data_IF_592415166937
#
_entry.id   IF_592415166937
#
_cell.length_a   1.000
_cell.length_b   1.000
_cell.length_c   1.000
_cell.angle_alpha   90.00
_cell.angle_beta   90.00
_cell.angle_gamma   90.00
#
_symmetry.space_group_name_H-M   'P 1'
#
loop_
_entity.id
_entity.type
_entity.pdbx_description
1 polymer ?
#
# COMPACT_ATOMS: atom_id res chain seq x y z
N UNK A 1 -21.96 -10.06 15.90
CA UNK A 1 -20.54 -9.42 17.03
C UNK A 1 -20.63 -8.14 16.50
N UNK A 2 -20.10 -7.63 15.34
CA UNK A 2 -19.85 -6.71 14.27
C UNK A 2 -20.82 -5.45 14.66
N UNK A 3 -21.90 -6.19 14.46
CA UNK A 3 -23.45 -5.06 14.44
C UNK A 3 -23.79 -4.79 15.88
N UNK A 4 -23.52 -5.45 16.73
CA UNK A 4 -23.75 -4.94 18.08
C UNK A 4 -22.75 -4.05 18.33
N UNK A 5 -21.54 -4.39 17.89
CA UNK A 5 -20.45 -3.39 18.34
C UNK A 5 -21.40 -1.43 17.73
N UNK A 6 -21.35 -1.52 16.23
CA UNK A 6 -22.03 -0.39 16.03
C UNK A 6 -23.29 0.33 16.34
N UNK A 7 -24.11 -0.67 16.71
CA UNK A 7 -25.25 -0.32 17.95
C UNK A 7 -24.97 0.59 19.10
N UNK A 8 -23.77 -0.15 19.60
CA UNK A 8 -22.87 0.55 20.99
C UNK A 8 -22.30 1.69 20.55
N UNK A 9 -22.26 2.18 19.59
CA UNK A 9 -21.75 3.80 19.07
C UNK A 9 -20.36 3.06 18.46
N UNK A 10 -19.68 2.22 17.99
CA UNK A 10 -18.10 1.86 17.69
C UNK A 10 -18.71 2.33 16.31
N UNK A 11 -17.44 3.51 15.76
CA UNK A 11 -17.63 3.54 13.71
C UNK A 11 -16.72 2.44 13.35
N UNK A 12 -17.80 1.77 12.36
CA UNK A 12 -17.67 1.10 11.74
C UNK A 12 -16.19 1.04 10.98
N UNK A 13 -15.50 1.93 10.91
CA UNK A 13 -14.20 1.79 10.28
C UNK A 13 -13.08 1.43 11.75
N UNK A 14 -13.52 1.28 13.09
CA UNK A 14 -12.75 1.25 13.81
C UNK A 14 -12.76 -0.41 14.54
N UNK A 15 -14.20 -1.18 13.71
CA UNK A 15 -14.16 -2.39 13.58
C UNK A 15 -13.23 -3.63 12.69
N UNK A 16 -12.55 -4.31 13.28
CA UNK A 16 -12.41 -5.23 12.38
C UNK A 16 -12.38 -6.71 12.95
N UNK A 17 -12.49 -7.50 11.61
CA UNK A 17 -13.17 -8.54 12.01
C UNK A 17 -12.36 -10.12 12.00
N UNK A 18 -12.34 -11.10 13.33
CA UNK A 18 -11.22 -12.08 12.89
C UNK A 18 -12.44 -13.38 13.49
N UNK A 19 -12.33 -13.78 12.38
CA UNK A 19 -12.93 -15.73 12.81
C UNK A 19 -12.37 -16.61 13.63
N UNK A 20 -11.10 -16.51 14.00
CA UNK A 20 -10.94 -17.07 15.34
C UNK A 20 -9.98 -18.48 14.80
N UNK A 21 -9.48 -18.96 13.52
CA UNK A 21 -9.42 -20.55 13.45
C UNK A 21 -8.18 -20.97 14.33
N UNK A 22 -8.20 -21.80 14.86
CA UNK A 22 -7.46 -22.74 15.68
C UNK A 22 -8.17 -22.28 17.24
N UNK A 23 -9.37 -22.25 17.33
CA UNK A 23 -9.74 -22.15 18.89
C UNK A 23 -11.43 -22.67 18.70
N UNK A 24 -11.24 -24.04 19.13
CA UNK A 24 -12.71 -24.67 19.25
C UNK A 24 -12.96 -25.78 17.59
N UNK A 25 -11.80 -25.12 16.96
CA UNK A 25 -12.26 -25.64 15.45
C UNK A 25 -10.89 -26.40 15.12
N UNK A 26 -11.34 -27.48 14.19
CA UNK A 26 -10.37 -28.73 13.84
C UNK A 26 -9.54 -28.09 12.31
N UNK A 27 -8.96 -28.68 11.83
CA UNK A 27 -7.96 -28.77 10.33
C UNK A 27 -8.83 -28.39 9.92
N UNK A 28 -9.57 -29.28 9.58
CA UNK A 28 -10.65 -29.14 7.56
C UNK A 28 -11.68 -27.40 7.84
N UNK A 29 -12.04 -27.39 9.35
CA UNK A 29 -12.73 -26.60 9.89
C UNK A 29 -11.91 -25.12 9.39
N UNK A 30 -10.40 -24.62 10.05
CA UNK A 30 -9.95 -23.70 9.54
C UNK A 30 -9.45 -23.72 8.46
N UNK A 31 -9.72 -24.41 7.58
CA UNK A 31 -9.24 -24.15 6.10
C UNK A 31 -10.58 -23.89 5.41
N UNK A 32 -11.36 -24.29 5.66
CA UNK A 32 -12.92 -24.01 5.40
C UNK A 32 -12.84 -22.32 5.83
N UNK A 33 -12.69 -21.59 6.63
CA UNK A 33 -12.82 -20.39 7.30
C UNK A 33 -11.26 -19.41 6.33
N UNK A 34 -10.39 -20.62 5.98
CA UNK A 34 -9.14 -19.57 5.36
C UNK A 34 -10.00 -19.57 3.63
N UNK A 35 -10.55 -20.46 3.20
CA UNK A 35 -10.76 -20.77 1.88
C UNK A 35 -12.52 -19.76 1.92
N UNK A 36 -12.92 -19.31 2.69
CA UNK A 36 -14.13 -18.06 3.67
C UNK A 36 -13.39 -16.70 3.10
N UNK A 37 -12.28 -16.76 3.34
CA UNK A 37 -11.58 -15.19 3.47
C UNK A 37 -12.50 -13.94 2.49
N UNK A 38 -12.62 -14.22 1.34
CA UNK A 38 -13.15 -13.27 0.47
C UNK A 38 -14.53 -13.46 0.25
N UNK A 39 -15.90 -13.95 0.78
CA UNK A 39 -16.95 -14.23 2.08
C UNK A 39 -16.63 -13.20 2.68
N UNK A 40 -15.92 -12.92 3.62
CA UNK A 40 -15.43 -12.35 4.92
C UNK A 40 -15.53 -10.98 4.62
N UNK A 41 -14.85 -10.31 3.45
CA UNK A 41 -14.36 -9.78 3.31
C UNK A 41 -15.21 -8.35 2.66
N UNK A 42 -16.18 -9.26 1.59
CA UNK A 42 -17.46 -8.76 1.27
C UNK A 42 -18.73 -8.08 2.69
N UNK A 43 -18.27 -8.34 3.77
CA UNK A 43 -18.97 -8.11 5.18
C UNK A 43 -18.70 -6.70 5.03
N UNK A 44 -17.91 -5.53 4.35
CA UNK A 44 -17.44 -4.29 4.30
C UNK A 44 -16.83 -4.12 5.75
N UNK A 45 -16.16 -4.74 6.63
CA UNK A 45 -15.03 -4.86 7.68
C UNK A 45 -13.77 -5.12 7.19
N UNK A 46 -12.90 -4.94 7.67
CA UNK A 46 -11.12 -5.01 7.43
C UNK A 46 -11.50 -6.87 8.39
N UNK A 47 -10.62 -7.37 7.18
CA UNK A 47 -10.90 -8.80 7.79
C UNK A 47 -9.23 -9.02 8.41
N UNK A 48 -8.87 -9.92 9.06
CA UNK A 48 -7.48 -9.78 9.84
C UNK A 48 -7.52 -11.82 9.94
N UNK A 49 -6.44 -12.23 8.84
CA UNK A 49 -5.96 -13.22 9.07
C UNK A 49 -4.89 -13.58 10.13
N UNK A 50 -5.23 -14.66 10.94
CA UNK A 50 -4.20 -15.14 12.04
C UNK A 50 -3.64 -16.73 11.86
N UNK A 51 -3.25 -16.99 10.39
CA UNK A 51 -2.67 -18.63 10.28
C UNK A 51 -1.46 -18.93 11.04
N UNK A 52 -1.11 -17.85 11.53
CA UNK A 52 0.81 -18.38 12.10
C UNK A 52 0.63 -19.34 12.65
N UNK A 53 1.54 -20.71 12.42
CA UNK A 53 2.10 -21.23 13.50
C UNK A 53 0.37 -22.49 13.54
N UNK A 54 -0.63 -22.32 13.16
CA UNK A 54 -1.44 -22.96 13.38
C UNK A 54 -1.73 -24.50 12.87
N UNK A 55 -2.65 -25.69 13.53
CA UNK A 55 -2.36 -26.88 13.14
C UNK A 55 -2.61 -26.85 12.24
N UNK A 56 -3.53 -26.62 11.22
CA UNK A 56 -3.66 -26.38 9.91
C UNK A 56 -2.93 -26.51 9.01
N UNK A 57 -2.02 -25.26 9.32
CA UNK A 57 -0.78 -25.38 8.60
C UNK A 57 -0.39 -25.75 8.71
N UNK A 58 0.30 -26.67 9.59
CA UNK A 58 1.19 -27.80 9.50
C UNK A 58 0.36 -29.49 9.00
N UNK A 59 -0.39 -29.21 9.84
CA UNK A 59 -1.71 -30.48 8.91
C UNK A 59 -1.07 -30.51 7.23
N UNK A 60 -1.28 -29.80 6.77
CA UNK A 60 -1.27 -29.02 4.89
C UNK A 60 0.32 -29.23 4.43
N UNK A 61 1.17 -28.50 5.16
CA UNK A 61 2.74 -28.27 4.44
C UNK A 61 3.13 -29.62 5.30
N UNK A 62 2.84 -30.65 6.04
CA UNK A 62 3.91 -31.43 6.85
C UNK A 62 4.60 -31.13 7.57
N UNK A 63 4.59 -29.88 8.09
CA UNK A 63 5.83 -28.84 8.59
C UNK A 63 5.71 -29.05 10.51
N UNK A 64 6.36 -29.97 11.16
CA UNK A 64 6.29 -29.73 12.92
C UNK A 64 7.84 -29.61 13.07
N UNK A 65 8.60 -29.09 14.18
CA UNK A 65 7.57 -28.17 15.51
C UNK A 65 6.51 -26.60 14.30
N UNK A 66 6.06 -26.60 15.59
CA UNK A 66 5.13 -25.08 14.72
C UNK A 66 6.18 -24.05 14.41
N UNK A 67 7.36 -24.03 14.82
CA UNK A 67 8.26 -23.17 14.45
C UNK A 67 9.07 -23.24 13.04
N UNK A 68 8.69 -24.77 12.33
CA UNK A 68 9.03 -24.84 11.26
C UNK A 68 8.04 -24.41 9.96
N UNK A 69 6.83 -23.63 10.71
CA UNK A 69 5.54 -23.00 9.67
C UNK A 69 5.83 -21.92 9.09
N UNK A 70 6.53 -20.90 9.63
CA UNK A 70 6.60 -20.22 9.05
C UNK A 70 6.91 -19.68 7.35
N UNK A 71 7.47 -20.51 6.65
CA UNK A 71 6.99 -20.15 5.32
C UNK A 71 5.86 -20.86 4.50
N UNK A 72 5.37 -22.11 5.36
CA UNK A 72 3.65 -22.38 4.81
C UNK A 72 3.01 -21.70 5.38
N UNK A 73 3.07 -20.47 6.72
CA UNK A 73 2.42 -19.58 7.21
C UNK A 73 2.40 -18.07 6.13
N UNK A 74 3.32 -18.16 5.48
CA UNK A 74 3.74 -16.99 4.41
C UNK A 74 2.99 -16.96 3.25
N UNK A 75 2.81 -18.81 3.06
CA UNK A 75 1.76 -18.84 1.63
C UNK A 75 0.36 -18.67 2.09
N UNK A 76 -0.13 -19.10 3.22
CA UNK A 76 -1.54 -18.67 3.40
C UNK A 76 -1.98 -17.10 4.04
N UNK A 77 -0.99 -16.67 4.11
CA UNK A 77 -0.74 -15.26 4.46
C UNK A 77 -0.81 -14.26 2.82
N UNK A 78 -0.07 -14.62 1.76
CA UNK A 78 -0.34 -14.67 0.37
C UNK A 78 -1.51 -14.61 -0.06
N UNK A 79 -2.44 -16.12 0.23
CA UNK A 79 -3.78 -16.78 -0.24
C UNK A 79 -4.66 -15.75 0.38
N UNK A 80 -4.98 -15.31 1.41
CA UNK A 80 -5.34 -14.29 2.37
C UNK A 80 -5.04 -13.06 1.58
N UNK A 81 -4.28 -12.27 1.64
CA UNK A 81 -4.15 -10.88 0.79
C UNK A 81 -4.66 -10.59 -0.19
N UNK A 82 -4.65 -12.24 -1.36
CA UNK A 82 -5.07 -12.33 -2.87
C UNK A 82 -6.87 -12.33 -2.55
N UNK A 83 -7.33 -12.97 -2.06
CA UNK A 83 -8.67 -12.85 -1.56
C UNK A 83 -9.11 -11.49 -0.68
N UNK A 84 -8.15 -10.21 -0.39
CA UNK A 84 -8.78 -8.93 0.41
C UNK A 84 -8.41 -8.84 2.25
N UNK A 85 -8.16 -9.66 2.78
CA UNK A 85 -7.66 -9.47 3.85
C UNK A 85 -6.91 -8.26 4.14
N UNK A 86 -6.91 -7.21 5.06
CA UNK A 86 -6.42 -6.28 5.13
C UNK A 86 -5.26 -6.47 6.29
N UNK A 87 -5.06 -7.29 7.19
CA UNK A 87 -4.57 -7.35 8.45
C UNK A 87 -4.26 -8.70 8.50
N UNK A 88 -2.53 -9.52 8.74
CA UNK A 88 -2.32 -10.23 9.01
C UNK A 88 -1.49 -10.17 10.31
N UNK A 89 -1.53 -11.12 11.32
CA UNK A 89 -1.09 -11.16 12.82
C UNK A 89 -0.19 -12.50 12.46
N UNK A 90 0.93 -12.72 12.69
CA UNK A 90 2.12 -13.68 12.11
C UNK A 90 3.62 -13.34 13.37
N UNK A 91 3.97 -14.34 13.21
CA UNK A 91 5.03 -14.62 14.52
C UNK A 91 6.26 -14.02 13.61
N UNK A 92 6.49 -14.50 12.40
CA UNK A 92 7.41 -14.29 11.85
C UNK A 92 6.94 -12.98 10.91
N UNK A 93 7.35 -11.77 10.78
CA UNK A 93 7.09 -10.78 10.42
C UNK A 93 7.76 -10.40 8.99
N UNK A 94 8.71 -10.70 9.17
CA UNK A 94 10.10 -10.86 8.08
C UNK A 94 10.12 -11.24 7.79
N UNK A 95 9.48 -12.80 7.56
CA UNK A 95 9.14 -13.45 6.30
C UNK A 95 7.74 -13.44 5.65
N UNK A 96 7.17 -13.31 6.36
CA UNK A 96 5.49 -12.96 6.14
C UNK A 96 5.36 -11.10 5.10
N UNK A 97 5.99 -10.29 5.65
CA UNK A 97 6.39 -9.01 5.12
C UNK A 97 7.00 -9.68 4.07
N UNK A 98 8.21 -10.22 3.13
CA UNK A 98 8.64 -10.01 2.31
C UNK A 98 7.84 -11.06 1.14
N UNK A 99 7.73 -12.14 1.64
CA UNK A 99 6.28 -12.72 1.15
C UNK A 99 5.68 -12.04 0.26
N UNK A 100 4.47 -10.97 1.06
CA UNK A 100 3.37 -10.12 0.60
C UNK A 100 4.02 -9.05 -0.24
N UNK A 101 5.33 -8.77 -0.11
CA UNK A 101 6.09 -7.59 -1.16
C UNK A 101 5.83 -8.45 -2.58
N UNK A 102 6.79 -9.21 -2.53
CA UNK A 102 6.79 -10.15 -3.94
C UNK A 102 5.63 -10.42 -4.44
N UNK A 103 4.38 -10.55 -3.63
CA UNK A 103 3.20 -10.58 -4.46
C UNK A 103 2.61 -9.78 -4.59
N UNK A 104 2.90 -8.59 -3.78
CA UNK A 104 2.26 -7.47 -4.42
C UNK A 104 2.68 -6.72 -6.04
N UNK A 105 3.78 -6.81 -5.80
CA UNK A 105 4.56 -6.64 -7.22
C UNK A 105 4.44 -7.67 -8.28
N UNK A 106 4.28 -8.94 -8.18
CA UNK A 106 4.03 -9.84 -9.18
C UNK A 106 2.77 -9.33 -9.32
N UNK A 107 1.68 -9.69 -8.56
CA UNK A 107 0.38 -9.51 -8.71
C UNK A 107 -0.46 -8.27 -9.16
N UNK A 108 0.64 -6.98 -8.89
CA UNK A 108 0.58 -5.44 -9.48
C UNK A 108 -0.46 -4.85 -8.77
N UNK A 109 -1.00 -5.92 -7.46
CA UNK A 109 -2.36 -5.43 -6.29
C UNK A 109 -1.26 -4.90 -4.75
N UNK A 110 -0.17 -3.91 -5.10
CA UNK A 110 0.17 -3.11 -4.08
C UNK A 110 -0.52 -2.24 -3.84
N UNK A 111 -0.75 -2.04 -2.63
CA UNK A 111 -1.54 -0.70 -2.07
C UNK A 111 -1.31 0.45 -2.32
N UNK A 112 -2.41 1.58 -2.88
CA UNK A 112 -1.89 2.92 -3.43
C UNK A 112 -1.43 3.55 -2.45
N UNK A 113 -0.57 4.09 -1.99
CA UNK A 113 0.14 5.30 -1.40
C UNK A 113 -0.07 6.51 -1.64
N UNK A 114 -0.16 7.73 -0.79
CA UNK A 114 -0.54 8.93 -0.97
C UNK A 114 0.92 9.68 -0.74
N UNK A 115 1.18 10.19 -1.75
CA UNK A 115 2.78 10.87 -1.82
C UNK A 115 2.18 12.66 -1.80
N UNK A 116 3.20 13.42 -1.61
CA UNK A 116 2.98 14.37 -1.66
C UNK A 116 4.34 14.82 -3.12
N UNK A 117 4.55 15.80 -3.72
CA UNK A 117 5.53 15.69 -4.95
C UNK A 117 5.32 17.51 -4.87
N UNK A 118 6.81 18.25 -4.72
CA UNK A 118 7.03 19.65 -4.50
C UNK A 118 7.17 20.09 -6.38
N UNK A 119 6.84 21.16 -6.73
CA UNK A 119 7.44 21.54 -8.50
C UNK A 119 7.36 22.32 -8.17
N UNK A 120 8.83 22.76 -8.90
CA UNK A 120 8.83 24.38 -8.46
C UNK A 120 10.00 24.71 -9.78
N UNK A 121 10.10 25.82 -10.51
CA UNK A 121 11.00 26.27 -11.51
C UNK A 121 11.24 27.83 -11.47
N UNK A 122 12.09 28.37 -12.05
CA UNK A 122 12.09 30.18 -12.21
C UNK A 122 12.72 29.84 -14.01
N UNK A 123 12.55 29.04 -14.57
CA UNK A 123 13.52 29.12 -16.13
C UNK A 123 12.14 29.29 -16.61
N UNK A 124 12.42 30.26 -18.08
CA UNK A 124 11.65 30.25 -19.15
C UNK A 124 9.91 30.35 -18.77
N UNK A 125 8.96 29.73 -19.64
CA UNK A 125 7.45 29.89 -19.41
C UNK A 125 7.83 29.26 -17.84
N UNK A 126 7.33 29.63 -16.63
CA UNK A 126 6.96 28.69 -15.42
C UNK A 126 6.04 27.77 -15.26
N UNK A 127 4.93 28.37 -15.85
CA UNK A 127 3.18 28.05 -15.74
C UNK A 127 3.58 26.71 -16.52
N UNK A 128 4.10 27.03 -17.72
CA UNK A 128 3.85 26.00 -18.61
C UNK A 128 4.82 24.52 -18.14
N UNK A 129 6.20 24.84 -17.48
CA UNK A 129 6.73 23.53 -17.24
C UNK A 129 6.08 23.10 -16.26
N UNK A 130 5.59 23.88 -15.12
CA UNK A 130 4.89 23.13 -13.98
C UNK A 130 3.53 22.05 -14.68
N UNK A 131 2.43 22.88 -15.76
CA UNK A 131 2.03 22.04 -16.65
C UNK A 131 2.37 20.85 -17.14
N UNK A 132 3.36 20.53 -17.53
CA UNK A 132 4.23 19.48 -18.49
C UNK A 132 4.39 18.34 -17.15
N UNK A 133 4.75 19.12 -16.15
CA UNK A 133 5.38 18.08 -14.96
C UNK A 133 3.99 17.33 -14.42
N UNK A 134 3.18 18.04 -14.22
CA UNK A 134 1.66 17.50 -13.59
C UNK A 134 1.49 16.73 -14.87
N UNK A 135 1.18 17.11 -16.17
CA UNK A 135 0.26 16.23 -16.98
C UNK A 135 1.92 14.70 -17.01
N UNK A 136 3.40 14.60 -16.99
CA UNK A 136 4.23 13.73 -16.94
C UNK A 136 4.10 12.94 -15.43
N UNK A 137 3.39 13.46 -14.80
CA UNK A 137 3.06 12.37 -13.17
C UNK A 137 2.16 11.99 -13.30
N UNK A 138 0.88 12.39 -13.94
CA UNK A 138 -0.51 11.62 -14.47
C UNK A 138 -0.56 10.69 -15.58
N UNK A 139 0.59 10.98 -15.95
CA UNK A 139 1.37 9.68 -17.44
C UNK A 139 2.07 9.03 -16.47
N UNK A 140 2.53 8.82 -15.38
CA UNK A 140 3.44 7.45 -14.47
C UNK A 140 2.87 6.88 -14.47
N UNK A 141 3.39 5.14 -15.21
CA UNK A 141 2.46 3.87 -14.56
C UNK A 141 2.81 4.07 -13.25
N UNK A 142 1.36 3.17 -12.99
CA UNK A 142 0.80 2.89 -11.90
C UNK A 142 0.54 4.18 -10.37
N UNK A 143 0.62 5.35 -11.46
CA UNK A 143 0.56 6.87 -10.12
C UNK A 143 -0.89 7.36 -10.76
N UNK A 144 -1.34 8.29 -10.04
CA UNK A 144 -2.50 8.90 -10.84
C UNK A 144 -2.67 10.35 -9.75
N UNK A 145 -2.60 11.71 -10.17
CA UNK A 145 -3.07 13.15 -9.57
C UNK A 145 -4.12 13.22 -9.03
N UNK A 146 -4.32 13.47 -7.95
CA UNK A 146 -5.61 13.45 -7.19
C UNK A 146 -5.86 14.52 -6.83
N UNK A 147 -4.74 15.48 -6.62
CA UNK A 147 -4.88 17.27 -6.34
C UNK A 147 -3.43 17.55 -6.65
N UNK A 148 -4.00 19.09 -6.97
CA UNK A 148 -2.91 20.18 -6.74
C UNK A 148 -3.26 21.14 -6.67
N UNK A 149 -2.26 21.76 -5.40
CA UNK A 149 -2.22 22.84 -5.02
C UNK A 149 -1.98 23.91 -5.82
N UNK A 150 -2.65 25.64 -5.91
CA UNK A 150 -2.30 26.88 -6.56
C UNK A 150 -0.94 27.07 -6.47
N UNK A 151 -0.61 28.07 -7.55
CA UNK A 151 0.63 28.20 -8.01
C UNK A 151 1.09 29.48 -6.95
N UNK A 152 2.08 29.22 -6.27
CA UNK A 152 2.92 30.07 -5.65
C UNK A 152 3.84 31.21 -5.98
N UNK A 153 4.17 32.04 -6.21
CA UNK A 153 5.38 32.86 -6.58
C UNK A 153 6.06 33.27 -5.55
N UNK A 154 7.30 32.45 -5.44
CA UNK A 154 8.61 32.92 -4.15
C UNK A 154 10.14 33.39 -4.58
N UNK A 155 10.14 34.26 -4.03
CA UNK A 155 11.51 34.67 -3.89
C UNK A 155 13.03 33.41 -3.62
N UNK A 156 14.06 33.46 -4.62
CA UNK A 156 14.94 32.60 -4.34
C UNK A 156 15.60 32.88 -3.10
N UNK A 157 15.40 31.04 -2.36
CA UNK A 157 16.07 31.19 -0.82
C UNK A 157 17.44 31.12 -0.97
N UNK A 158 18.45 31.29 -1.29
CA UNK A 158 19.36 31.24 -1.60
C UNK A 158 20.66 32.10 -2.07
N UNK A 159 20.25 31.78 -3.31
CA UNK A 159 20.97 33.19 -4.80
C UNK A 159 19.94 34.45 -4.96
N UNK A 160 20.86 35.12 -4.42
CA UNK A 160 19.32 36.66 -4.80
C UNK A 160 19.09 37.25 -6.04
N UNK A 161 20.25 36.45 -7.39
CA UNK A 161 20.16 37.28 -8.78
C UNK A 161 19.57 36.34 -9.70
N UNK A 162 18.20 35.89 -9.42
CA UNK A 162 17.61 34.81 -9.83
C UNK A 162 16.23 35.27 -9.62
N UNK A 163 14.94 35.11 -11.31
CA UNK A 163 13.99 34.81 -11.45
C UNK A 163 13.08 34.60 -10.16
N UNK A 164 11.96 35.03 -10.02
CA UNK A 164 11.02 34.51 -9.06
C UNK A 164 10.86 32.94 -9.48
N UNK A 165 10.46 32.29 -8.37
CA UNK A 165 10.14 30.78 -8.51
C UNK A 165 8.80 30.73 -8.88
N UNK A 166 8.03 29.59 -9.48
CA UNK A 166 6.27 29.32 -9.31
C UNK A 166 6.91 27.73 -8.35
N UNK A 167 6.02 27.88 -7.46
CA UNK A 167 6.06 26.91 -6.60
C UNK A 167 4.60 25.74 -7.00
N UNK A 168 4.38 24.86 -7.00
CA UNK A 168 3.15 24.15 -6.40
C UNK A 168 3.51 22.74 -5.61
N UNK A 169 2.72 22.14 -5.51
CA UNK A 169 2.41 20.68 -4.48
C UNK A 169 1.44 20.04 -5.33
N UNK A 170 2.10 18.37 -5.62
CA UNK A 170 1.19 17.83 -6.35
C UNK A 170 0.59 16.35 -5.04
N UNK A 171 -0.49 16.01 -5.14
CA UNK A 171 -0.94 14.90 -4.02
C UNK A 171 -1.34 14.13 -5.47
N UNK A 172 -0.70 13.05 -5.24
CA UNK A 172 -0.37 11.49 -6.22
C UNK A 172 -0.81 10.87 -5.67
N UNK A 173 -1.42 9.23 -5.96
CA UNK A 173 -1.94 8.34 -5.38
C UNK A 173 -0.92 7.06 -6.62
N UNK A 174 -0.11 6.49 -5.94
CA UNK A 174 0.87 5.50 -6.69
C UNK A 174 1.31 4.27 -5.86
N UNK A 175 1.32 3.02 -6.40
CA UNK A 175 1.59 1.83 -6.29
C UNK A 175 2.92 1.81 -6.72
N UNK A 176 3.71 2.46 -7.15
CA UNK A 176 5.57 2.69 -7.01
C UNK A 176 5.78 2.64 -5.90
N UNK A 177 6.90 2.15 -5.08
CA UNK A 177 8.01 1.70 -4.61
C UNK A 177 8.72 3.13 -4.44
N UNK A 178 8.65 3.75 -3.16
CA UNK A 178 9.33 5.40 -2.78
C UNK A 178 10.47 5.59 -3.69
N UNK A 179 11.25 4.87 -3.78
CA UNK A 179 12.47 4.71 -4.86
C UNK A 179 12.09 4.43 -6.56
N UNK A 180 11.40 3.98 -6.75
CA UNK A 180 11.15 3.71 -8.30
C UNK A 180 10.05 5.10 -8.56
N UNK A 181 9.48 5.76 -7.66
CA UNK A 181 8.67 6.88 -7.56
C UNK A 181 10.11 7.92 -7.86
N UNK A 182 11.07 8.11 -6.67
CA UNK A 182 12.26 8.90 -7.27
C UNK A 182 12.77 8.98 -8.33
N UNK A 183 13.12 7.65 -8.57
CA UNK A 183 13.60 7.52 -10.14
C UNK A 183 12.82 8.01 -11.18
N UNK A 184 11.76 8.07 -11.37
CA UNK A 184 10.86 8.30 -12.11
C UNK A 184 10.99 9.90 -12.38
N UNK A 185 10.66 10.77 -11.72
CA UNK A 185 10.64 11.67 -11.18
C UNK A 185 11.82 12.51 -11.65
N UNK A 186 13.37 12.07 -11.53
CA UNK A 186 14.21 12.32 -11.98
C UNK A 186 14.36 12.13 -12.95
N UNK A 187 13.62 11.14 -14.01
CA UNK A 187 13.34 11.12 -15.58
C UNK A 187 12.66 12.33 -16.01
N UNK A 188 11.80 12.96 -15.08
CA UNK A 188 10.93 13.87 -15.66
C UNK A 188 11.42 15.19 -15.36
N UNK A 189 12.25 15.13 -14.45
CA UNK A 189 13.18 16.24 -14.43
C UNK A 189 13.77 16.37 -15.65
N UNK A 190 14.94 15.63 -15.76
CA UNK A 190 15.77 15.61 -16.99
C UNK A 190 15.16 15.48 -18.51
N UNK A 191 14.06 15.17 -18.51
CA UNK A 191 13.28 15.18 -19.86
C UNK A 191 12.97 16.57 -19.77
N UNK A 192 12.80 17.56 -19.22
CA UNK A 192 12.30 19.45 -18.91
C UNK A 192 13.38 19.83 -19.15
N UNK A 193 15.06 19.20 -19.33
CA UNK A 193 16.20 20.37 -19.16
C UNK A 193 17.20 20.42 -18.25
N UNK A 194 16.11 19.98 -16.70
CA UNK A 194 17.28 20.38 -15.67
C UNK A 194 18.49 19.54 -15.77
N UNK A 195 19.39 20.82 -15.64
CA UNK A 195 21.14 20.51 -15.30
C UNK A 195 21.69 20.89 -13.97
N UNK A 196 22.01 19.52 -13.38
CA UNK A 196 22.63 19.12 -11.92
C UNK A 196 24.20 19.52 -11.87
#
# INVERSE_FOLDING_TARGET
QAHVLEQAGVAPASICIDPGPGFGTNADEDLAVQAATSAMTRLGYPYLCAPSRKRFVGAVSGSNPAVARDAATAGVVCAAALAGARIVRVHDVRTSAQALRCLEACAGIAPARRAFIALGGNMGDRLASLKAALAALDALPQTRVVAASRVYETEPAYLGDQDLFANAVVEVSTRLHPRALVEALLGIEDAAGRVR
#
